data_IF_916618203309
#
_entry.id   IF_916618203309
#
_cell.length_a   1.000
_cell.length_b   1.000
_cell.length_c   1.000
_cell.angle_alpha   90.00
_cell.angle_beta   90.00
_cell.angle_gamma   90.00
#
_symmetry.space_group_name_H-M   'P 1'
#
loop_
_entity.id
_entity.type
_entity.pdbx_description
1 polymer ?
#
# COMPACT_ATOMS: atom_id res chain seq x y z
N UNK A 1 19.44 -8.48 -33.00
CA UNK A 1 18.57 -8.01 -31.92
C UNK A 1 17.59 -8.94 -31.71
N UNK A 2 17.51 -9.46 -31.17
CA UNK A 2 16.20 -10.29 -30.68
C UNK A 2 15.19 -9.54 -29.68
N UNK A 3 13.86 -10.30 -29.83
CA UNK A 3 13.32 -9.51 -28.66
C UNK A 3 13.28 -10.77 -27.47
N UNK A 4 13.91 -10.80 -26.66
CA UNK A 4 14.14 -11.74 -25.41
C UNK A 4 13.14 -10.95 -24.50
N UNK A 5 12.06 -10.45 -24.69
CA UNK A 5 11.42 -9.60 -23.75
C UNK A 5 9.73 -10.20 -23.90
N UNK A 6 9.45 -11.31 -24.11
CA UNK A 6 8.26 -12.39 -24.23
C UNK A 6 8.74 -13.81 -24.07
N UNK A 7 9.70 -14.34 -23.50
CA UNK A 7 9.92 -15.53 -22.61
C UNK A 7 8.80 -15.80 -21.57
N UNK A 8 7.53 -16.39 -22.74
CA UNK A 8 6.80 -17.07 -22.11
C UNK A 8 7.07 -18.54 -21.53
N UNK A 9 6.97 -19.19 -20.13
CA UNK A 9 7.25 -20.38 -19.92
C UNK A 9 6.38 -20.84 -20.32
N UNK A 10 6.66 -22.30 -21.25
CA UNK A 10 5.87 -22.95 -21.95
C UNK A 10 5.22 -23.97 -20.17
N UNK A 11 5.85 -24.27 -19.39
CA UNK A 11 5.77 -24.64 -18.16
C UNK A 11 5.62 -23.68 -17.06
N UNK A 12 3.74 -24.04 -16.76
CA UNK A 12 3.41 -22.78 -15.75
C UNK A 12 4.14 -22.47 -14.61
N UNK A 13 4.90 -23.73 -13.89
CA UNK A 13 5.19 -23.58 -13.06
C UNK A 13 6.57 -23.01 -12.62
N UNK A 14 7.12 -22.67 -13.59
CA UNK A 14 7.98 -21.15 -13.63
C UNK A 14 7.68 -19.84 -13.23
N UNK A 15 6.23 -19.71 -13.95
CA UNK A 15 5.51 -18.27 -13.32
C UNK A 15 5.71 -18.37 -11.37
N UNK A 16 5.32 -19.96 -11.14
CA UNK A 16 5.05 -19.95 -9.66
C UNK A 16 6.09 -18.78 -8.70
N UNK A 17 7.52 -18.28 -9.10
CA UNK A 17 8.22 -17.18 -8.21
C UNK A 17 7.84 -15.80 -8.73
N UNK A 18 6.98 -15.53 -9.45
CA UNK A 18 6.62 -14.31 -10.18
C UNK A 18 5.78 -14.14 -9.18
N UNK A 19 4.62 -14.73 -9.12
CA UNK A 19 3.38 -14.26 -8.60
C UNK A 19 3.79 -14.98 -6.87
N UNK A 20 4.51 -15.18 -6.65
CA UNK A 20 4.65 -15.34 -4.72
C UNK A 20 5.71 -13.67 -4.54
N UNK A 21 6.49 -13.49 -5.25
CA UNK A 21 6.73 -12.11 -5.22
C UNK A 21 5.87 -11.24 -5.54
N UNK A 22 5.02 -11.31 -6.80
CA UNK A 22 3.69 -9.93 -6.72
C UNK A 22 3.07 -10.03 -5.27
N UNK A 23 2.73 -11.39 -5.02
CA UNK A 23 1.53 -11.19 -3.89
C UNK A 23 2.47 -10.91 -2.63
N UNK A 24 3.99 -10.76 -1.94
CA UNK A 24 4.50 -10.00 -0.99
C UNK A 24 4.68 -8.58 -1.16
N UNK A 25 4.70 -8.16 -2.34
CA UNK A 25 4.71 -7.03 -2.72
C UNK A 25 3.60 -6.26 -2.66
N UNK A 26 2.14 -6.94 -2.91
CA UNK A 26 0.63 -6.49 -2.99
C UNK A 26 0.63 -6.57 -1.37
N UNK A 27 0.62 -7.61 -0.35
CA UNK A 27 0.57 -7.55 0.99
C UNK A 27 1.00 -6.20 1.21
N UNK A 28 2.20 -6.40 0.96
CA UNK A 28 3.04 -5.76 1.72
C UNK A 28 2.44 -3.72 1.23
N UNK A 29 1.88 -3.35 0.07
CA UNK A 29 1.61 -2.28 -0.14
C UNK A 29 0.11 -2.12 0.59
N UNK A 30 -0.86 -3.22 0.64
CA UNK A 30 -2.34 -3.15 1.22
C UNK A 30 -1.58 -2.76 2.75
N UNK A 31 -0.89 -3.65 3.37
CA UNK A 31 -0.72 -3.21 5.05
C UNK A 31 -0.08 -1.88 4.96
N UNK A 32 0.76 -1.60 4.59
CA UNK A 32 1.33 0.37 4.64
C UNK A 32 0.27 1.21 4.08
N UNK A 33 -0.72 0.93 3.06
CA UNK A 33 -1.61 1.67 3.04
C UNK A 33 -2.99 1.69 4.06
N UNK A 34 -2.99 0.20 4.73
CA UNK A 34 -4.03 0.81 5.90
C UNK A 34 -2.97 1.47 7.34
N UNK A 35 -1.98 1.50 7.41
CA UNK A 35 -1.32 1.93 8.49
C UNK A 35 -1.10 3.13 8.01
N UNK A 36 -1.18 3.81 6.93
CA UNK A 36 -1.09 5.14 6.69
C UNK A 36 -2.36 5.66 6.98
N UNK A 37 -3.67 5.34 6.30
CA UNK A 37 -4.71 6.04 6.50
C UNK A 37 -5.38 5.66 8.65
N UNK A 38 -4.71 4.37 9.08
CA UNK A 38 -5.35 4.49 10.33
C UNK A 38 -4.11 5.94 11.34
N UNK A 39 -2.85 6.18 11.00
CA UNK A 39 -2.24 7.07 11.60
C UNK A 39 -3.23 8.42 11.07
N UNK A 40 -3.37 8.60 9.63
CA UNK A 40 -3.99 10.33 8.82
C UNK A 40 -5.24 10.20 9.77
N UNK A 41 -6.11 9.16 10.16
CA UNK A 41 -7.38 9.38 10.76
C UNK A 41 -7.01 10.01 12.66
N UNK A 42 -6.07 9.42 13.01
CA UNK A 42 -5.94 9.44 14.45
C UNK A 42 -5.24 11.11 14.35
N UNK A 43 -4.83 11.92 13.12
CA UNK A 43 -4.31 13.10 13.21
C UNK A 43 -5.54 13.78 13.24
N UNK A 44 -6.11 13.54 12.35
CA UNK A 44 -7.66 14.44 11.98
C UNK A 44 -8.33 14.25 13.22
N UNK A 45 -8.79 13.61 13.83
CA UNK A 45 -9.37 13.61 15.25
C UNK A 45 -8.40 14.69 16.31
N UNK A 46 -7.55 14.63 16.47
CA UNK A 46 -6.95 15.51 16.94
C UNK A 46 -6.58 16.96 16.79
N UNK A 47 -6.54 17.43 15.10
CA UNK A 47 -6.47 18.58 14.48
C UNK A 47 -8.48 18.81 15.14
N UNK A 48 -9.24 18.11 14.83
CA UNK A 48 -10.35 18.61 15.33
C UNK A 48 -10.63 19.16 16.18
N UNK A 49 -10.31 18.51 17.58
CA UNK A 49 -10.15 18.70 19.22
C UNK A 49 -9.48 20.07 19.48
N UNK A 50 -8.36 20.14 18.82
CA UNK A 50 -7.57 21.76 19.22
C UNK A 50 -8.14 22.59 18.62
N UNK A 51 -9.14 22.53 16.99
CA UNK A 51 -9.52 23.31 16.25
C UNK A 51 -10.56 23.91 17.28
N UNK A 52 -11.45 22.75 17.94
CA UNK A 52 -12.50 23.42 18.95
C UNK A 52 -12.44 23.72 19.72
N UNK A 53 -11.56 23.68 20.55
CA UNK A 53 -10.78 23.81 21.84
C UNK A 53 -10.76 26.09 21.12
N UNK A 54 -9.58 26.28 20.41
CA UNK A 54 -9.71 27.33 19.79
C UNK A 54 -11.00 28.05 19.26
N UNK A 55 -11.67 27.73 18.72
CA UNK A 55 -13.01 28.44 18.58
C UNK A 55 -14.12 28.82 19.75
N UNK A 56 -13.73 27.88 21.10
CA UNK A 56 -14.07 27.95 21.99
C UNK A 56 -13.69 29.16 23.02
N UNK A 57 -12.50 29.70 23.05
CA UNK A 57 -11.60 30.71 23.50
C UNK A 57 -11.71 32.13 23.36
N UNK A 58 -12.15 32.21 21.86
CA UNK A 58 -12.34 33.36 21.05
C UNK A 58 -13.94 33.82 21.31
#
# INVERSE_FOLDING_TARGET
MMMEFLYFPENKMEYIPAIISLAIFFLGAVFTMKVILKVSRREEEKLHKDLENVKKET
#
